data_IF_082998884376
#
_entry.id   IF_082998884376
#
_cell.length_a   1.000
_cell.length_b   1.000
_cell.length_c   1.000
_cell.angle_alpha   90.00
_cell.angle_beta   90.00
_cell.angle_gamma   90.00
#
_symmetry.space_group_name_H-M   'P 1'
#
loop_
_entity.id
_entity.type
_entity.pdbx_description
1 polymer ?
#
# COMPACT_ATOMS: atom_id res chain seq x y z
N UNK A 1 15.57 3.19 23.14
CA UNK A 1 15.33 3.27 22.81
C UNK A 1 15.73 2.78 21.92
N UNK A 2 16.07 3.22 21.50
CA UNK A 2 16.30 2.87 20.99
C UNK A 2 15.82 2.32 19.90
N UNK A 3 15.83 3.21 20.40
CA UNK A 3 15.85 2.50 19.16
C UNK A 3 16.86 2.11 17.99
N UNK A 4 16.83 1.50 18.14
CA UNK A 4 18.36 0.54 17.15
C UNK A 4 17.83 1.05 15.84
N UNK A 5 18.16 1.84 15.85
CA UNK A 5 17.94 2.59 14.42
C UNK A 5 17.11 2.57 13.39
N UNK A 6 15.65 2.13 13.82
CA UNK A 6 14.39 2.37 13.47
C UNK A 6 13.62 3.37 13.94
N UNK A 7 13.44 4.25 12.14
CA UNK A 7 12.51 5.35 12.68
C UNK A 7 11.48 5.37 12.07
N UNK A 8 10.08 5.65 12.62
CA UNK A 8 9.00 5.68 11.94
C UNK A 8 8.52 7.15 11.47
N UNK A 9 7.91 6.89 10.62
CA UNK A 9 7.09 8.22 9.63
C UNK A 9 5.74 7.88 9.00
N UNK A 10 4.94 8.94 8.64
CA UNK A 10 3.64 8.77 8.43
C UNK A 10 4.42 9.71 7.17
N UNK A 11 3.91 8.97 6.15
CA UNK A 11 3.65 9.33 4.90
C UNK A 11 2.52 10.41 4.34
N UNK A 12 2.79 11.64 3.84
CA UNK A 12 1.87 12.96 4.09
C UNK A 12 0.46 12.18 3.02
N UNK A 13 -0.35 12.13 3.53
CA UNK A 13 -1.78 12.34 2.51
C UNK A 13 -2.25 11.15 2.92
N UNK A 14 -3.68 11.02 2.32
CA UNK A 14 -3.92 9.53 2.36
C UNK A 14 -4.13 8.24 1.42
N UNK A 15 -3.72 7.03 1.72
CA UNK A 15 -3.99 6.46 1.09
C UNK A 15 -5.19 5.41 0.98
N UNK A 16 -5.87 4.44 -0.21
CA UNK A 16 -7.08 3.90 -0.57
C UNK A 16 -6.57 2.48 -0.97
N UNK A 17 -6.96 1.38 -0.31
CA UNK A 17 -7.34 -0.05 -0.75
C UNK A 17 -8.63 -0.28 -1.60
N UNK A 18 -8.20 -0.69 -2.67
CA UNK A 18 -8.91 -1.33 -3.22
C UNK A 18 -8.90 -2.95 -3.39
N UNK A 19 -10.01 -3.47 -3.56
CA UNK A 19 -10.11 -4.97 -3.72
C UNK A 19 -10.62 -5.37 -5.17
N UNK A 20 -10.11 -6.20 -6.04
CA UNK A 20 -10.46 -6.59 -7.56
C UNK A 20 -10.69 -7.86 -7.22
N UNK A 21 -11.56 -8.70 -8.66
CA UNK A 21 -11.25 -9.61 -8.88
C UNK A 21 -10.36 -10.40 -8.70
N UNK A 22 -9.34 -11.22 -8.85
CA UNK A 22 -8.11 -12.23 -9.02
C UNK A 22 -7.58 -11.90 -10.65
N UNK A 23 -8.60 -12.04 -11.25
CA UNK A 23 -8.03 -11.90 -12.54
C UNK A 23 -7.92 -10.60 -13.18
N UNK A 24 -8.43 -9.77 -12.60
CA UNK A 24 -8.02 -8.32 -13.00
C UNK A 24 -6.75 -7.97 -13.76
N UNK A 25 -7.02 -6.97 -14.61
CA UNK A 25 -5.89 -6.14 -14.89
C UNK A 25 -6.09 -5.12 -13.76
N UNK A 26 -4.15 -5.08 -13.46
CA UNK A 26 -3.61 -3.70 -13.24
C UNK A 26 -4.65 -2.60 -13.51
N UNK A 27 -5.35 -2.02 -12.85
CA UNK A 27 -5.66 -0.40 -13.25
C UNK A 27 -5.12 0.55 -13.58
N UNK A 28 -4.90 1.68 -14.64
CA UNK A 28 -3.56 2.37 -15.21
C UNK A 28 -3.57 3.26 -13.89
N UNK A 29 -4.40 3.90 -13.67
CA UNK A 29 -4.12 4.88 -12.67
C UNK A 29 -3.29 4.33 -11.21
N UNK A 30 -3.40 3.25 -10.67
CA UNK A 30 -2.55 2.82 -9.63
C UNK A 30 -1.27 3.23 -9.78
N UNK A 31 -0.23 3.12 -11.48
CA UNK A 31 0.55 3.76 -11.38
C UNK A 31 1.17 5.23 -11.56
N UNK A 32 -0.11 5.92 -11.27
CA UNK A 32 -0.51 7.37 -11.04
C UNK A 32 0.72 8.54 -10.56
N UNK A 33 1.27 7.29 -9.31
CA UNK A 33 2.48 8.21 -8.22
C UNK A 33 3.10 7.12 -7.91
N UNK A 34 3.95 7.79 -6.69
CA UNK A 34 4.97 7.20 -6.59
C UNK A 34 5.04 6.23 -5.94
N UNK A 35 4.37 6.07 -4.91
CA UNK A 35 3.76 4.84 -4.05
C UNK A 35 2.84 4.01 -4.20
N UNK A 36 2.79 3.02 -4.50
CA UNK A 36 1.62 2.41 -4.66
C UNK A 36 1.93 0.89 -4.53
N UNK A 37 0.70 -0.11 -4.54
CA UNK A 37 1.06 -1.53 -4.27
C UNK A 37 0.34 -2.28 -4.77
N UNK A 38 0.56 -3.13 -5.25
CA UNK A 38 -0.64 -4.35 -6.08
C UNK A 38 0.18 -5.65 -5.84
N UNK A 39 -0.98 -6.48 -5.19
CA UNK A 39 -0.55 -7.95 -4.33
C UNK A 39 -2.10 -8.53 -4.76
N UNK A 40 -1.48 -9.81 -5.97
CA UNK A 40 -2.20 -10.73 -6.69
C UNK A 40 -2.37 -12.31 -5.46
N UNK A 41 -3.68 -12.37 -5.30
CA UNK A 41 -3.59 -13.94 -4.78
C UNK A 41 -4.55 -14.43 -5.53
N UNK A 42 -4.88 -16.21 -5.23
CA UNK A 42 -6.02 -16.43 -6.15
C UNK A 42 -7.21 -15.79 -5.81
N UNK A 43 -7.80 -15.76 -4.88
CA UNK A 43 -9.08 -14.78 -4.18
C UNK A 43 -9.32 -13.29 -4.63
N UNK A 44 -7.97 -12.58 -4.54
CA UNK A 44 -8.56 -11.03 -5.08
C UNK A 44 -6.78 -10.31 -5.54
N UNK A 45 -7.50 -9.69 -6.15
CA UNK A 45 -6.19 -8.38 -6.70
C UNK A 45 -6.46 -7.10 -5.35
N UNK A 46 -5.53 -6.75 -4.84
CA UNK A 46 -5.51 -5.86 -3.50
C UNK A 46 -4.82 -4.69 -4.54
N UNK A 47 -5.65 -3.52 -4.37
CA UNK A 47 -4.34 -1.79 -4.70
C UNK A 47 -4.55 -1.54 -3.76
N UNK A 48 -3.05 -1.17 -3.81
CA UNK A 48 -2.64 0.12 -2.45
C UNK A 48 -2.35 1.55 -3.28
N UNK A 49 -2.91 2.71 -3.32
CA UNK A 49 -2.57 3.95 -3.87
C UNK A 49 -2.93 5.36 -3.29
N UNK A 50 -2.06 6.34 -3.24
CA UNK A 50 -2.91 7.43 -2.87
C UNK A 50 -3.94 7.69 -2.92
N UNK A 51 -5.20 7.94 -2.43
CA UNK A 51 -6.43 8.54 -2.51
C UNK A 51 -6.73 9.62 -3.77
N UNK A 52 -6.15 10.18 -3.81
CA UNK A 52 -6.21 11.51 -4.87
C UNK A 52 -6.02 10.47 -6.22
N UNK A 53 -5.43 9.36 -6.51
CA UNK A 53 -5.21 8.79 -8.01
C UNK A 53 -6.15 7.97 -7.99
N UNK A 54 -7.08 7.35 -7.09
CA UNK A 54 -8.19 6.46 -6.88
C UNK A 54 -9.69 7.06 -7.60
N UNK A 55 -9.93 6.91 -8.87
CA UNK A 55 -11.18 7.56 -9.55
C UNK A 55 -12.80 7.21 -8.22
N UNK A 56 -13.37 8.82 -8.05
CA UNK A 56 -14.29 9.20 -7.16
C UNK A 56 -15.23 7.73 -7.27
N UNK A 57 -15.42 6.93 -8.27
CA UNK A 57 -16.40 6.08 -8.50
C UNK A 57 -16.05 4.55 -8.11
N UNK A 58 -14.76 4.61 -7.90
CA UNK A 58 -14.32 2.84 -7.19
C UNK A 58 -14.30 2.83 -6.21
N UNK A 59 -15.13 1.65 -6.32
CA UNK A 59 -15.18 1.37 -4.34
C UNK A 59 -13.56 0.83 -3.83
N UNK A 60 -13.19 1.60 -2.63
CA UNK A 60 -12.40 1.39 -2.06
C UNK A 60 -12.85 1.86 -0.63
N UNK A 61 -11.77 0.99 -0.04
CA UNK A 61 -11.31 1.83 1.78
C UNK A 61 -10.61 2.79 1.84
N UNK A 62 -10.93 4.09 1.95
CA UNK A 62 -10.17 4.88 2.06
C UNK A 62 -9.24 5.65 3.47
N UNK A 63 -9.06 6.78 3.32
CA UNK A 63 -8.63 7.07 4.54
C UNK A 63 -7.25 6.61 5.43
N UNK A 64 -6.85 5.79 4.93
CA UNK A 64 -5.38 5.11 5.26
C UNK A 64 -4.20 5.97 5.17
N UNK A 65 -3.60 5.51 6.17
CA UNK A 65 -2.08 6.58 6.15
C UNK A 65 -1.06 5.58 6.30
N UNK A 66 0.03 5.95 5.54
CA UNK A 66 1.05 5.09 5.05
C UNK A 66 2.34 5.70 6.02
N UNK A 67 2.63 4.34 6.80
CA UNK A 67 4.18 4.43 7.74
C UNK A 67 5.21 4.09 6.82
N UNK A 68 6.25 4.70 7.08
CA UNK A 68 7.73 3.71 6.45
C UNK A 68 8.68 3.92 7.71
N UNK A 69 9.21 3.04 7.59
CA UNK A 69 10.29 2.36 8.55
C UNK A 69 11.72 2.90 8.06
N UNK A 70 12.18 4.11 8.38
CA UNK A 70 13.70 4.37 8.07
C UNK A 70 14.87 3.62 8.87
N UNK A 71 15.75 3.24 7.80
CA UNK A 71 16.40 1.99 8.18
C UNK A 71 16.31 0.36 7.72
N UNK A 72 17.09 -0.37 7.42
CA UNK A 72 16.56 -1.86 6.64
C UNK A 72 16.45 -2.27 8.18
N UNK A 73 15.37 -3.27 6.74
CA UNK A 73 14.34 -4.42 7.84
C UNK A 73 14.75 -5.42 6.76
N UNK A 74 15.60 -6.59 8.01
CA UNK A 74 16.31 -7.89 7.82
C UNK A 74 14.87 -8.31 6.38
N UNK A 75 15.90 -9.11 5.73
CA UNK A 75 14.56 -9.80 4.44
C UNK A 75 14.29 -11.82 5.78
N UNK A 76 15.04 -11.68 6.25
CA UNK A 76 14.57 -13.19 7.08
C UNK A 76 13.35 -13.03 7.72
N UNK A 77 13.13 -11.42 8.36
CA UNK A 77 11.43 -11.21 9.26
C UNK A 77 10.55 -10.13 8.51
N UNK A 78 10.46 -10.63 7.12
CA UNK A 78 9.55 -9.83 6.28
C UNK A 78 8.49 -10.45 6.36
N UNK A 79 8.20 -11.78 6.95
CA UNK A 79 6.97 -12.39 6.88
C UNK A 79 6.33 -12.30 8.44
N UNK A 80 7.06 -11.61 9.24
CA UNK A 80 6.19 -11.34 10.35
C UNK A 80 5.06 -9.82 10.03
N UNK A 81 5.15 -9.53 8.90
CA UNK A 81 4.13 -8.31 8.00
C UNK A 81 2.93 -8.67 8.19
N UNK A 82 3.35 -10.17 7.58
CA UNK A 82 1.79 -10.92 7.06
C UNK A 82 0.71 -10.71 7.68
#
# INVERSE_FOLDING_TARGET
MSAHGLALSIRPGLFAICRLPPDSAPPAWAFAAPHWSITRTEDEMSVVAPEAVVPPDVAASRGWRMLRFAGPMPLDQSGILA
#
